data_IF_756285804281
#
_entry.id   IF_756285804281
#
_cell.length_a   1.000
_cell.length_b   1.000
_cell.length_c   1.000
_cell.angle_alpha   90.00
_cell.angle_beta   90.00
_cell.angle_gamma   90.00
#
_symmetry.space_group_name_H-M   'P 1'
#
loop_
_entity.id
_entity.type
_entity.pdbx_description
1 polymer ?
#
# COMPACT_ATOMS: atom_id res chain seq x y z
N UNK A 1 8.55 -41.47 -2.67
CA UNK A 1 8.19 -41.15 -4.35
C UNK A 1 6.76 -41.36 -4.26
N UNK A 2 6.38 -40.14 -4.85
CA UNK A 2 6.29 -38.92 -4.95
C UNK A 2 5.51 -38.03 -5.32
N UNK A 3 5.65 -37.08 -4.79
CA UNK A 3 4.94 -35.37 -5.38
C UNK A 3 3.39 -35.23 -5.09
N UNK A 4 3.41 -34.14 -4.20
CA UNK A 4 2.60 -33.12 -3.96
C UNK A 4 2.67 -32.38 -5.05
N UNK A 5 1.23 -31.87 -6.04
CA UNK A 5 1.65 -31.11 -7.13
C UNK A 5 1.66 -29.88 -6.68
N UNK A 6 2.85 -29.30 -6.31
CA UNK A 6 3.09 -28.18 -5.88
C UNK A 6 3.54 -26.95 -7.26
N UNK A 7 2.78 -26.06 -6.80
CA UNK A 7 3.18 -25.06 -8.02
C UNK A 7 4.17 -25.19 -9.54
N UNK A 8 2.78 -24.58 -10.52
CA UNK A 8 3.44 -23.71 -11.55
C UNK A 8 1.82 -23.78 -12.48
N UNK A 9 1.58 -23.05 -11.98
CA UNK A 9 0.69 -22.27 -13.21
C UNK A 9 1.75 -21.46 -13.59
N UNK A 10 2.31 -21.00 -14.43
CA UNK A 10 3.36 -19.77 -15.32
C UNK A 10 2.04 -18.32 -14.63
N UNK A 11 1.96 -17.79 -14.15
CA UNK A 11 1.67 -16.57 -13.85
C UNK A 11 1.88 -15.60 -14.95
N UNK A 12 1.17 -15.50 -16.17
CA UNK A 12 1.42 -15.08 -16.88
C UNK A 12 1.29 -13.93 -16.81
N UNK A 13 2.32 -12.77 -17.15
CA UNK A 13 2.67 -11.57 -16.99
C UNK A 13 1.14 -10.58 -16.66
N UNK A 14 1.13 -10.75 -14.95
CA UNK A 14 -0.15 -10.29 -14.71
C UNK A 14 0.53 -8.64 -14.05
N UNK A 15 -0.35 -7.46 -13.96
CA UNK A 15 -0.12 -6.21 -13.00
C UNK A 15 -0.14 -6.59 -11.58
N UNK A 16 1.31 -5.94 -11.24
CA UNK A 16 1.89 -5.94 -9.63
C UNK A 16 1.92 -4.86 -9.30
N UNK A 17 1.43 -4.81 -8.21
CA UNK A 17 1.66 -3.61 -7.18
C UNK A 17 2.28 -4.24 -5.61
N UNK A 18 2.69 -3.17 -5.14
CA UNK A 18 3.05 -3.19 -4.00
C UNK A 18 2.08 -2.08 -3.13
N UNK A 19 2.12 -2.44 -1.89
CA UNK A 19 1.19 -1.49 -1.19
C UNK A 19 1.27 -1.38 0.54
N UNK A 20 1.72 -0.39 1.15
CA UNK A 20 2.09 0.02 2.61
C UNK A 20 1.04 0.92 3.39
N UNK A 21 0.45 -0.05 4.47
CA UNK A 21 -0.19 0.62 5.13
C UNK A 21 0.63 1.02 6.18
N UNK A 22 1.81 2.53 6.27
CA UNK A 22 1.94 3.04 6.99
C UNK A 22 1.30 3.70 8.55
N UNK A 23 1.75 3.03 9.96
CA UNK A 23 0.82 3.20 11.18
C UNK A 23 1.67 3.95 12.25
N UNK A 24 1.03 4.48 12.99
CA UNK A 24 1.80 5.75 14.18
C UNK A 24 1.09 5.70 14.79
N UNK A 25 0.99 5.28 16.46
CA UNK A 25 -0.05 5.71 17.61
C UNK A 25 -1.27 5.38 17.29
N UNK A 26 -1.66 4.22 16.34
CA UNK A 26 -3.16 3.88 16.56
C UNK A 26 -3.56 4.47 14.98
N UNK A 27 -2.79 5.06 14.45
CA UNK A 27 -3.36 5.93 13.25
C UNK A 27 -3.39 5.33 12.21
N UNK A 28 -3.33 5.77 11.02
CA UNK A 28 -3.12 5.18 9.52
C UNK A 28 -2.48 6.64 8.92
N UNK A 29 -1.67 6.24 8.59
CA UNK A 29 -1.40 7.28 6.41
C UNK A 29 -1.96 7.27 5.99
N UNK A 30 -2.95 7.84 5.01
CA UNK A 30 -3.65 8.80 4.40
C UNK A 30 -2.98 9.39 3.66
N UNK A 31 -2.84 9.48 2.22
CA UNK A 31 -2.36 10.37 1.03
C UNK A 31 -3.32 10.70 0.26
N UNK A 32 -3.42 12.04 -0.10
CA UNK A 32 -4.22 12.55 -1.22
C UNK A 32 -3.69 12.62 -2.12
N UNK A 33 -4.37 11.82 -3.70
CA UNK A 33 -3.60 11.67 -4.58
C UNK A 33 -3.56 13.55 -5.04
N UNK A 34 -3.04 13.99 -5.86
CA UNK A 34 -2.62 15.20 -6.59
C UNK A 34 -3.61 15.23 -7.87
N UNK A 35 -3.58 16.49 -8.35
CA UNK A 35 -4.09 17.00 -9.94
C UNK A 35 -3.15 15.99 -10.68
N UNK A 36 -1.64 16.50 -10.63
CA UNK A 36 -1.01 15.35 -11.46
C UNK A 36 -0.86 14.31 -12.16
N UNK A 37 -0.91 13.04 -11.07
CA UNK A 37 -1.30 12.49 -11.47
C UNK A 37 -2.11 11.21 -12.54
N UNK A 38 -2.20 10.36 -13.06
CA UNK A 38 -3.35 9.99 -14.41
C UNK A 38 -4.43 9.35 -13.80
N UNK A 39 -4.52 8.79 -12.83
CA UNK A 39 -5.42 8.35 -11.88
C UNK A 39 -5.99 8.32 -10.45
N UNK A 40 -7.26 8.16 -10.32
CA UNK A 40 -7.57 8.66 -8.61
C UNK A 40 -7.12 9.94 -8.31
N UNK A 41 -6.96 10.89 -8.92
CA UNK A 41 -6.77 12.27 -8.54
C UNK A 41 -7.96 12.77 -7.32
N UNK A 42 -7.12 13.04 -6.18
CA UNK A 42 -8.31 13.63 -4.84
C UNK A 42 -8.49 12.64 -3.98
N UNK A 43 -8.58 11.40 -4.38
CA UNK A 43 -8.62 10.47 -3.38
C UNK A 43 -7.55 10.30 -2.53
N UNK A 44 -8.18 9.07 -1.56
CA UNK A 44 -7.26 9.17 -0.69
C UNK A 44 -6.61 7.57 -0.48
N UNK A 45 -5.64 7.14 -0.68
CA UNK A 45 -4.45 5.75 -0.41
C UNK A 45 -3.44 5.94 0.62
N UNK A 46 -2.97 4.73 0.39
CA UNK A 46 -1.77 4.19 1.37
C UNK A 46 -0.52 4.07 0.48
N UNK A 47 0.45 4.06 0.69
CA UNK A 47 1.92 4.01 0.15
C UNK A 47 1.45 3.09 -1.20
N UNK A 48 1.93 3.31 -2.44
CA UNK A 48 1.75 1.86 -3.68
C UNK A 48 2.59 2.61 -4.28
N UNK A 49 3.27 1.15 -5.29
CA UNK A 49 3.67 1.20 -6.73
C UNK A 49 3.57 0.29 -7.65
N UNK A 50 3.69 0.28 -8.35
CA UNK A 50 3.59 -0.50 -9.86
C UNK A 50 4.94 -1.54 -9.79
N UNK A 51 4.96 -2.47 -9.37
CA UNK A 51 6.12 -3.49 -9.35
C UNK A 51 6.41 -4.41 -10.83
N UNK A 52 7.81 -4.00 -10.78
CA UNK A 52 8.12 -4.98 -12.24
C UNK A 52 8.36 -6.32 -11.91
N UNK A 53 8.10 -7.52 -12.98
CA UNK A 53 7.92 -8.68 -12.16
C UNK A 53 9.38 -9.23 -12.13
N UNK A 54 10.73 -8.30 -12.19
CA UNK A 54 12.04 -8.96 -11.43
C UNK A 54 12.17 -8.04 -10.79
N UNK A 55 11.23 -7.03 -10.08
CA UNK A 55 12.15 -6.67 -8.28
C UNK A 55 11.30 -7.24 -7.32
N UNK A 56 12.14 -7.05 -6.54
CA UNK A 56 11.82 -7.77 -4.90
C UNK A 56 10.40 -6.70 -4.27
N UNK A 57 9.88 -7.33 -4.06
CA UNK A 57 8.56 -6.53 -3.31
C UNK A 57 8.89 -5.59 -2.04
N UNK A 58 9.39 -6.20 -1.32
CA UNK A 58 9.88 -5.47 -0.06
C UNK A 58 11.07 -4.35 0.18
N UNK A 59 11.41 -4.78 -1.41
CA UNK A 59 13.00 -3.22 -1.49
C UNK A 59 12.22 -2.13 -2.20
N UNK A 60 11.15 -2.93 -3.06
CA UNK A 60 10.83 -1.69 -3.59
C UNK A 60 9.46 -1.16 -3.28
N UNK A 61 8.90 -1.67 -2.45
CA UNK A 61 7.78 -0.89 -1.36
C UNK A 61 8.59 0.41 -0.68
N UNK A 62 10.16 -0.27 0.09
CA UNK A 62 10.74 0.69 0.84
C UNK A 62 11.44 2.12 -0.39
N UNK A 63 10.91 1.84 -1.40
CA UNK A 63 11.59 2.50 -2.39
C UNK A 63 10.63 3.90 -2.15
N UNK A 64 9.34 3.49 -2.62
CA UNK A 64 7.97 3.87 -2.67
C UNK A 64 7.98 4.48 -1.73
N UNK A 65 7.95 4.11 -0.17
CA UNK A 65 7.89 5.02 0.97
C UNK A 65 9.00 6.42 0.71
N UNK A 66 10.09 5.91 0.39
CA UNK A 66 10.95 7.45 0.02
C UNK A 66 10.34 8.17 -0.66
N UNK A 67 10.33 7.65 -2.00
CA UNK A 67 9.55 8.47 -3.14
C UNK A 67 8.17 9.47 -2.60
N UNK A 68 7.06 8.98 -1.81
CA UNK A 68 6.01 9.50 -1.26
C UNK A 68 6.13 9.95 -0.21
N UNK A 69 6.99 9.64 0.67
CA UNK A 69 6.53 10.36 2.09
C UNK A 69 7.91 10.55 2.76
N UNK A 70 9.29 10.35 1.94
CA UNK A 70 10.77 11.06 2.34
C UNK A 70 11.37 10.10 3.40
N UNK A 71 9.86 8.87 4.11
CA UNK A 71 10.66 8.02 5.11
C UNK A 71 11.53 7.13 4.67
N UNK A 72 12.68 6.70 5.55
CA UNK A 72 13.40 5.54 4.75
C UNK A 72 13.39 4.26 5.81
N UNK A 73 13.86 2.90 5.69
CA UNK A 73 14.02 2.18 6.37
C UNK A 73 14.31 2.31 7.92
N UNK A 74 14.60 3.33 8.66
CA UNK A 74 15.82 3.55 9.51
C UNK A 74 14.55 4.41 10.19
N UNK A 75 13.54 5.00 9.86
CA UNK A 75 12.25 6.02 10.45
C UNK A 75 11.35 4.61 10.55
N UNK A 76 11.63 3.48 10.52
CA UNK A 76 10.67 2.27 10.88
C UNK A 76 10.75 1.77 11.81
N UNK A 77 9.97 1.49 13.37
CA UNK A 77 10.13 0.58 13.88
C UNK A 77 9.48 -1.00 14.06
N UNK A 78 8.85 -1.14 12.71
CA UNK A 78 8.85 -2.19 12.18
C UNK A 78 8.21 -2.23 10.82
N UNK A 79 8.40 -3.55 10.24
CA UNK A 79 7.42 -4.32 8.58
C UNK A 79 7.39 -5.06 8.76
N UNK A 80 6.30 -5.67 8.49
CA UNK A 80 5.61 -6.96 8.40
C UNK A 80 5.25 -7.21 7.04
N UNK A 81 5.29 -8.21 6.59
CA UNK A 81 4.88 -8.82 5.27
C UNK A 81 3.77 -9.09 5.36
N UNK A 82 2.28 -8.60 4.51
CA UNK A 82 1.03 -8.89 5.06
C UNK A 82 0.53 -10.04 3.57
N UNK A 83 -0.44 -10.05 3.50
CA UNK A 83 -0.76 -11.21 2.57
C UNK A 83 -0.99 -10.55 1.15
N UNK A 84 -0.80 -11.13 0.19
CA UNK A 84 -0.67 -10.94 -1.20
C UNK A 84 -2.13 -11.22 -2.22
N UNK A 85 -2.69 -10.00 -2.46
CA UNK A 85 -4.36 -9.92 -2.96
C UNK A 85 -3.97 -9.92 -4.13
N UNK A 86 -4.85 -10.68 -4.84
CA UNK A 86 -6.23 -9.96 -6.20
C UNK A 86 -7.45 -9.04 -6.01
N UNK A 87 -6.51 -7.60 -6.32
CA UNK A 87 -7.81 -6.65 -6.53
C UNK A 87 -8.24 -6.37 -7.77
N UNK A 88 -9.22 -6.56 -8.47
CA UNK A 88 -9.83 -5.17 -9.44
C UNK A 88 -9.91 -4.07 -9.06
N UNK A 89 -8.98 -3.44 -10.85
CA UNK A 89 -9.05 -2.43 -10.75
C UNK A 89 -9.74 -2.11 -12.09
N UNK A 90 -9.76 -0.37 -12.59
CA UNK A 90 -10.63 -0.52 -14.03
C UNK A 90 -9.89 -0.97 -15.03
N UNK A 91 -8.72 -1.13 -14.98
CA UNK A 91 -7.71 -1.87 -16.06
C UNK A 91 -7.85 -2.99 -16.21
N UNK A 92 -7.67 -3.93 -15.64
CA UNK A 92 -7.91 -5.28 -15.16
C UNK A 92 -7.79 -5.74 -13.52
N UNK A 93 -6.97 -7.00 -13.12
CA UNK A 93 -6.94 -7.87 -11.90
C UNK A 93 -5.65 -6.96 -11.04
N UNK A 94 -5.03 -7.18 -10.29
CA UNK A 94 -4.02 -6.70 -9.88
C UNK A 94 -3.49 -7.48 -8.94
N UNK A 95 -2.41 -8.08 -9.25
CA UNK A 95 -1.56 -8.86 -7.53
C UNK A 95 -0.90 -8.23 -7.53
N UNK A 96 -1.55 -7.46 -5.78
CA UNK A 96 -0.93 -6.46 -4.93
C UNK A 96 0.00 -7.38 -3.64
N UNK A 97 1.05 -6.87 -3.30
CA UNK A 97 1.77 -7.65 -2.36
C UNK A 97 1.53 -6.20 -1.16
N UNK A 98 1.23 -6.93 -0.12
CA UNK A 98 0.89 -5.61 0.65
C UNK A 98 2.35 -5.77 2.11
N UNK A 99 2.34 -4.70 2.24
CA UNK A 99 3.37 -4.56 3.69
C UNK A 99 2.07 -3.49 4.99
N UNK A 100 2.58 -3.76 6.19
CA UNK A 100 2.51 -2.86 7.10
C UNK A 100 3.24 -2.43 7.78
N UNK A 101 3.70 -1.42 8.16
CA UNK A 101 5.25 -0.76 8.81
C UNK A 101 4.13 0.25 9.72
N UNK A 102 4.83 0.10 10.90
CA UNK A 102 5.32 1.36 12.02
C UNK A 102 6.44 2.15 11.92
N UNK A 103 5.91 3.46 11.94
CA UNK A 103 7.13 4.50 11.61
C UNK A 103 7.59 5.49 13.40
N UNK A 104 8.53 5.34 13.20
CA UNK A 104 8.94 5.99 14.78
C UNK A 104 8.32 7.72 14.91
N UNK A 105 8.16 8.33 13.63
CA UNK A 105 7.45 9.58 13.57
C UNK A 105 6.54 9.72 12.37
N UNK A 106 5.99 10.71 12.42
CA UNK A 106 5.09 11.41 11.52
C UNK A 106 5.22 12.50 10.62
N UNK A 107 6.14 12.47 10.23
CA UNK A 107 7.25 13.89 10.42
C UNK A 107 7.71 13.37 8.76
N UNK A 108 7.03 13.58 7.52
CA UNK A 108 6.85 13.57 5.86
C UNK A 108 6.40 14.44 5.06
N UNK A 109 7.43 14.11 3.62
CA UNK A 109 7.76 15.04 2.88
C UNK A 109 7.00 14.56 1.66
N UNK A 110 5.77 14.87 0.75
CA UNK A 110 5.12 14.08 0.07
C UNK A 110 5.93 14.69 -1.35
N UNK A 111 6.06 13.94 -1.96
CA UNK A 111 6.88 14.27 -3.76
C UNK A 111 5.16 14.71 -4.40
N UNK A 112 4.98 14.83 -5.84
CA UNK A 112 4.45 15.43 -6.70
C UNK A 112 2.95 14.54 -6.57
N UNK A 113 3.19 13.30 -6.38
CA UNK A 113 1.84 12.23 -6.31
C UNK A 113 0.91 12.66 -5.36
N UNK A 114 1.37 13.14 -4.55
CA UNK A 114 0.00 13.57 -3.55
C UNK A 114 0.75 15.08 -2.99
N UNK A 115 -0.53 15.36 -2.63
CA UNK A 115 -1.24 16.77 -2.62
C UNK A 115 -1.06 16.94 -0.81
N UNK A 116 -1.67 16.40 -0.30
CA UNK A 116 -2.28 16.64 1.36
C UNK A 116 -1.73 14.98 1.92
N UNK A 117 -1.96 14.82 3.38
CA UNK A 117 -1.75 13.86 4.04
C UNK A 117 -2.44 13.94 5.40
N UNK A 118 -3.24 12.83 5.60
CA UNK A 118 -3.86 12.63 7.04
C UNK A 118 -3.42 11.68 8.13
N UNK A 119 -3.50 11.46 9.57
CA UNK A 119 -3.28 10.65 10.07
C UNK A 119 -4.22 10.33 10.89
N UNK A 120 -4.98 9.28 10.97
CA UNK A 120 -6.37 9.39 11.52
C UNK A 120 -6.44 7.76 12.05
N UNK A 121 -7.22 7.09 12.87
CA UNK A 121 -7.76 5.97 13.09
C UNK A 121 -8.53 5.43 12.13
N UNK A 122 -8.61 4.09 11.71
CA UNK A 122 -9.24 3.78 9.92
C UNK A 122 -10.87 4.08 10.34
N UNK A 123 -11.61 4.05 11.56
CA UNK A 123 -13.18 4.19 12.13
C UNK A 123 -13.26 5.54 11.16
N UNK A 124 -12.24 6.70 11.20
CA UNK A 124 -12.63 7.99 11.10
C UNK A 124 -12.38 8.46 9.57
N UNK A 125 -11.78 7.15 8.82
CA UNK A 125 -11.19 7.21 7.26
C UNK A 125 -11.76 8.12 6.28
N UNK A 126 -13.04 8.03 6.42
CA UNK A 126 -13.64 8.81 5.67
C UNK A 126 -14.44 10.41 6.23
N UNK A 127 -14.07 10.54 7.16
CA UNK A 127 -14.73 11.64 8.05
C UNK A 127 -13.60 13.34 7.21
N UNK A 128 -14.57 13.95 7.21
CA UNK A 128 -14.62 15.55 6.18
C UNK A 128 -14.34 15.21 4.82
N UNK A 129 -15.28 14.13 4.84
CA UNK A 129 -15.48 14.03 2.90
C UNK A 129 -14.31 13.58 2.01
N UNK A 130 -13.32 12.60 2.86
CA UNK A 130 -12.56 11.70 2.27
C UNK A 130 -12.66 10.74 1.44
N UNK A 131 -12.74 11.14 0.59
CA UNK A 131 -12.85 9.66 -0.72
C UNK A 131 -11.94 9.12 -0.66
N UNK A 132 -12.38 7.88 -0.16
CA UNK A 132 -11.16 6.56 -0.09
C UNK A 132 -10.93 5.94 -1.79
N UNK A 133 -9.64 5.76 -2.28
CA UNK A 133 -9.84 4.33 -3.30
C UNK A 133 -10.46 3.67 -2.76
N UNK A 134 -11.43 2.75 -4.02
CA UNK A 134 -12.43 1.52 -3.77
C UNK A 134 -11.72 0.29 -2.80
N UNK A 135 -10.09 0.22 -3.31
CA UNK A 135 -9.62 -1.18 -3.02
C UNK A 135 -8.87 -1.00 -1.08
N UNK A 136 -8.86 0.18 -1.02
CA UNK A 136 -8.34 0.64 0.24
C UNK A 136 -8.76 -0.10 1.39
N UNK A 137 -10.41 0.00 1.55
CA UNK A 137 -11.20 -1.13 2.25
C UNK A 137 -10.58 -2.41 2.75
N UNK A 138 -10.44 -3.25 1.44
CA UNK A 138 -10.02 -4.14 1.68
C UNK A 138 -9.09 -4.94 1.99
N UNK A 139 -7.97 -4.12 1.55
CA UNK A 139 -6.41 -4.48 2.35
C UNK A 139 -6.61 -4.02 3.62
N UNK A 140 -7.39 -2.97 3.93
CA UNK A 140 -6.97 -2.62 5.82
C UNK A 140 -7.43 -3.69 6.41
N UNK A 141 -8.99 -4.73 5.43
CA UNK A 141 -9.73 -5.87 6.49
C UNK A 141 -8.80 -6.65 6.22
N UNK A 142 -7.94 -7.37 5.13
CA UNK A 142 -7.15 -8.25 5.21
C UNK A 142 -6.28 -8.23 6.24
N UNK A 143 -5.29 -6.95 6.20
CA UNK A 143 -4.26 -7.03 6.56
C UNK A 143 -4.30 -6.15 7.90
N UNK A 144 -5.17 -5.82 8.85
CA UNK A 144 -5.06 -5.08 9.87
C UNK A 144 -6.06 -5.67 11.08
N UNK A 145 -7.49 -6.32 10.54
CA UNK A 145 -8.48 -6.82 11.27
C UNK A 145 -8.46 -8.24 11.42
N UNK A 146 -7.89 -9.14 9.94
CA UNK A 146 -7.75 -10.47 10.50
C UNK A 146 -7.10 -11.60 10.80
N UNK A 147 -5.43 -10.17 11.71
CA UNK A 147 -4.92 -10.90 12.67
C UNK A 147 -4.82 -10.81 14.20
N UNK A 148 -6.59 -11.13 14.59
CA UNK A 148 -6.51 -11.77 15.49
C UNK A 148 -7.75 -12.57 15.54
#
# INVERSE_FOLDING_TARGET
MEMASFSRRLQRSGRSAVAMLLQNDGELCLLQRSSLVASDRGRWHCVTGYLDPRDDPAAHVLIELGEETGLSRLDLAALVEGPVLSLSGEDGVWTVHVFVATTLHRRIRLNWEHEDVCWTPWSRAQEGGRELVPWLPVLVAESLLNCT
#
